data_IF_885015633708
#
_entry.id   IF_885015633708
#
_cell.length_a   1.000
_cell.length_b   1.000
_cell.length_c   1.000
_cell.angle_alpha   90.00
_cell.angle_beta   90.00
_cell.angle_gamma   90.00
#
_symmetry.space_group_name_H-M   'P 1'
#
loop_
_entity.id
_entity.type
_entity.pdbx_description
1 polymer ?
#
# COMPACT_ATOMS: atom_id res chain seq x y z
N UNK A 1 -9.73 14.40 15.45
CA UNK A 1 -9.84 13.34 15.33
C UNK A 1 -9.02 13.17 14.03
N UNK A 2 -7.52 13.07 13.68
CA UNK A 2 -7.07 12.81 12.56
C UNK A 2 -8.09 11.87 11.10
N UNK A 3 -8.69 12.30 10.49
CA UNK A 3 -9.40 11.75 9.50
C UNK A 3 -8.42 10.85 9.18
N UNK A 4 -9.07 9.40 8.57
CA UNK A 4 -8.62 8.01 8.24
C UNK A 4 -7.48 7.99 7.49
N UNK A 5 -6.70 7.05 6.89
CA UNK A 5 -5.89 7.18 5.31
C UNK A 5 -5.84 5.59 5.05
N UNK A 6 -6.20 5.78 3.54
CA UNK A 6 -6.72 4.42 2.80
C UNK A 6 -5.45 4.36 1.59
N UNK A 7 -4.70 3.22 1.95
CA UNK A 7 -4.24 2.64 0.93
C UNK A 7 -4.61 2.36 -0.51
N UNK A 8 -4.77 2.34 -1.59
CA UNK A 8 -5.07 1.57 -2.90
C UNK A 8 -4.21 1.09 -3.57
N UNK A 9 -3.72 -0.15 -3.57
CA UNK A 9 -3.19 -0.94 -3.98
C UNK A 9 -3.12 -1.41 -5.49
N UNK A 10 -3.43 -0.70 -6.75
CA UNK A 10 -3.26 -1.25 -8.34
C UNK A 10 -2.98 -2.87 -8.79
N UNK A 11 -3.09 -3.13 -9.66
CA UNK A 11 -2.21 -3.70 -10.17
C UNK A 11 -1.60 -2.98 -11.13
N UNK A 12 -0.09 -3.54 -11.86
CA UNK A 12 0.55 -3.01 -13.13
C UNK A 12 0.83 -3.74 -14.21
N UNK A 13 -0.14 -5.28 -14.26
CA UNK A 13 0.00 -6.39 -15.19
C UNK A 13 -0.76 -5.31 -16.19
N UNK A 14 -0.60 -5.93 -17.46
CA UNK A 14 -1.32 -5.61 -19.01
C UNK A 14 -1.79 -6.69 -19.49
N UNK A 15 -1.22 -8.02 -19.51
CA UNK A 15 -2.06 -9.36 -19.99
C UNK A 15 -2.08 -10.28 -19.37
N UNK A 16 -3.12 -10.96 -19.59
CA UNK A 16 -4.12 -12.17 -19.75
C UNK A 16 -2.72 -13.51 -20.11
N UNK A 17 -2.79 -14.63 -19.74
CA UNK A 17 -2.15 -15.87 -20.10
C UNK A 17 -2.31 -16.25 -21.78
N UNK A 18 -3.18 -15.62 -22.42
CA UNK A 18 -3.33 -15.97 -23.73
C UNK A 18 -3.05 -14.74 -24.44
N UNK A 19 -2.22 -13.41 -23.82
CA UNK A 19 -2.16 -12.26 -24.81
C UNK A 19 -2.95 -11.17 -24.59
N UNK A 20 -4.28 -11.34 -25.01
CA UNK A 20 -5.56 -10.35 -24.43
C UNK A 20 -4.88 -9.05 -23.23
N UNK A 21 -5.10 -7.70 -24.14
CA UNK A 21 -5.12 -7.00 -22.70
C UNK A 21 -5.90 -7.39 -21.98
N UNK A 22 -5.51 -6.56 -20.98
CA UNK A 22 -6.09 -6.16 -19.16
C UNK A 22 -5.76 -5.28 -18.37
N UNK A 23 -6.00 -4.74 -17.47
CA UNK A 23 -5.24 -3.84 -16.32
C UNK A 23 -5.82 -3.76 -14.95
N UNK A 24 -6.09 -2.82 -14.31
CA UNK A 24 -6.87 -2.39 -13.48
C UNK A 24 -8.60 -1.88 -13.80
N UNK A 25 -9.65 -2.02 -12.93
CA UNK A 25 -10.90 -2.37 -13.01
C UNK A 25 -11.08 -0.13 -12.80
N UNK A 26 -11.40 0.44 -13.77
CA UNK A 26 -11.48 1.90 -13.48
C UNK A 26 -12.22 2.02 -12.19
N UNK A 27 -13.68 1.61 -12.58
CA UNK A 27 -14.94 1.90 -11.40
C UNK A 27 -14.40 1.03 -10.07
N UNK A 28 -13.63 0.15 -10.07
CA UNK A 28 -12.92 -0.20 -8.95
C UNK A 28 -12.08 0.86 -8.05
N UNK A 29 -11.41 1.66 -8.73
CA UNK A 29 -10.57 2.56 -8.03
C UNK A 29 -11.34 3.71 -8.10
N UNK A 30 -12.10 4.52 -8.73
CA UNK A 30 -13.31 5.85 -9.05
C UNK A 30 -14.18 6.02 -8.27
N UNK A 31 -15.21 4.42 -7.83
CA UNK A 31 -16.29 5.09 -6.62
C UNK A 31 -15.52 5.06 -5.29
N UNK A 32 -14.41 4.25 -4.75
CA UNK A 32 -13.65 4.06 -3.55
C UNK A 32 -13.37 5.72 -3.57
N UNK A 33 -11.88 5.86 -4.51
CA UNK A 33 -11.34 6.87 -3.86
C UNK A 33 -12.69 8.41 -3.79
N UNK A 34 -13.45 8.46 -4.86
CA UNK A 34 -13.91 9.73 -4.62
C UNK A 34 -15.36 9.44 -3.45
N UNK A 35 -15.70 8.93 -2.87
CA UNK A 35 -16.34 8.32 -1.65
C UNK A 35 -15.44 8.61 -0.48
N UNK A 36 -14.42 8.24 -0.20
CA UNK A 36 -13.28 8.15 1.02
C UNK A 36 -13.38 9.80 1.03
N UNK A 37 -12.66 10.42 -0.15
CA UNK A 37 -12.37 11.51 -0.16
C UNK A 37 -13.52 12.89 0.09
N UNK A 38 -14.72 12.25 0.03
CA UNK A 38 -16.17 12.99 -0.04
C UNK A 38 -16.58 12.95 2.04
N UNK A 39 -15.95 11.34 2.29
CA UNK A 39 -15.71 11.16 3.57
C UNK A 39 -14.94 11.71 4.83
N UNK A 40 -14.14 12.50 3.66
CA UNK A 40 -12.63 13.31 4.18
C UNK A 40 -11.45 12.32 4.54
N UNK A 41 -11.74 11.13 4.42
CA UNK A 41 -10.26 10.51 4.32
C UNK A 41 -9.23 10.61 3.13
N UNK A 42 -7.90 10.60 3.77
CA UNK A 42 -6.87 10.84 2.87
C UNK A 42 -6.63 9.43 2.14
N UNK A 43 -6.60 9.51 0.78
CA UNK A 43 -6.24 8.03 -0.38
C UNK A 43 -5.02 8.58 -0.65
N UNK A 44 -4.09 7.43 -0.54
CA UNK A 44 -3.12 6.95 -1.24
C UNK A 44 -3.09 6.15 -2.28
N UNK A 45 -2.65 6.59 -3.49
CA UNK A 45 -2.80 5.58 -4.80
C UNK A 45 -1.43 4.73 -5.17
N UNK A 46 -1.15 3.60 -5.27
CA UNK A 46 0.18 3.39 -5.16
C UNK A 46 -0.57 1.94 -6.31
N UNK A 47 0.33 1.51 -7.61
CA UNK A 47 0.59 0.47 -7.97
C UNK A 47 1.47 -0.74 -7.84
N UNK A 48 1.94 -2.05 -8.19
CA UNK A 48 2.43 -2.94 -8.00
C UNK A 48 3.94 -2.28 -8.58
N UNK A 49 4.11 -1.74 -9.61
CA UNK A 49 5.56 -1.09 -10.25
C UNK A 49 5.40 -0.18 -10.10
N UNK A 50 4.33 1.10 -9.82
CA UNK A 50 4.78 2.47 -9.82
C UNK A 50 4.32 2.68 -11.35
N UNK A 51 4.11 4.17 -11.40
CA UNK A 51 4.10 4.72 -12.60
C UNK A 51 2.32 5.14 -13.03
N UNK A 52 1.73 5.36 -14.35
CA UNK A 52 0.21 4.77 -14.53
C UNK A 52 -0.10 3.73 -14.46
N UNK A 53 -1.01 3.58 -14.03
CA UNK A 53 -2.49 2.71 -13.95
C UNK A 53 -2.43 1.99 -15.14
N UNK A 54 -2.67 0.81 -16.01
CA UNK A 54 -3.09 0.38 -16.81
C UNK A 54 -4.38 -0.27 -16.25
N UNK A 55 -5.30 0.68 -17.13
CA UNK A 55 -6.78 0.49 -17.14
C UNK A 55 -7.33 -0.83 -18.32
N UNK A 56 -8.16 -2.12 -17.94
CA UNK A 56 -8.70 -2.90 -18.64
C UNK A 56 -9.31 -2.02 -19.83
N UNK A 57 -9.86 -1.96 -20.99
CA UNK A 57 -10.17 -1.54 -21.83
C UNK A 57 -11.88 -1.67 -21.92
N UNK A 58 -12.33 -2.58 -21.48
CA UNK A 58 -13.61 -3.00 -21.43
C UNK A 58 -14.17 -1.87 -20.01
N UNK A 59 -13.31 -1.38 -19.05
CA UNK A 59 -13.77 -0.98 -18.07
C UNK A 59 -14.11 0.53 -18.02
N UNK A 60 -13.73 1.13 -19.66
CA UNK A 60 -13.14 2.76 -19.81
C UNK A 60 -14.79 2.98 -20.87
N UNK A 61 -15.32 1.79 -21.31
CA UNK A 61 -16.37 2.36 -22.05
C UNK A 61 -17.82 1.74 -22.31
N UNK A 62 -18.69 1.85 -22.57
CA UNK A 62 -20.00 1.72 -22.81
C UNK A 62 -20.75 2.18 -20.60
N UNK A 63 -21.85 0.87 -20.93
CA UNK A 63 -22.31 1.04 -19.41
C UNK A 63 -21.59 0.56 -18.06
N UNK A 64 -19.96 0.21 -18.15
CA UNK A 64 -19.05 0.10 -17.15
C UNK A 64 -17.99 1.18 -17.35
N UNK A 65 -18.83 2.10 -18.29
CA UNK A 65 -17.70 3.45 -17.47
C UNK A 65 -18.89 4.14 -17.09
N UNK A 66 -19.05 4.31 -15.63
CA UNK A 66 -20.05 4.61 -15.12
C UNK A 66 -19.61 6.25 -14.82
N UNK A 67 -20.80 7.03 -14.27
CA UNK A 67 -20.87 8.94 -14.05
C UNK A 67 -19.50 8.85 -12.91
N UNK A 68 -19.04 7.78 -11.90
CA UNK A 68 -17.62 7.71 -10.66
C UNK A 68 -16.70 7.60 -11.70
N UNK A 69 -16.38 6.41 -12.48
CA UNK A 69 -15.33 6.56 -13.34
C UNK A 69 -15.35 7.80 -14.21
N UNK A 70 -15.98 8.01 -14.76
CA UNK A 70 -15.82 9.93 -15.69
C UNK A 70 -15.38 10.73 -14.69
N UNK A 71 -16.10 11.24 -13.61
CA UNK A 71 -15.89 12.07 -12.84
C UNK A 71 -14.34 12.04 -12.17
N UNK A 72 -14.41 10.71 -12.21
CA UNK A 72 -12.18 10.41 -11.56
C UNK A 72 -11.26 10.56 -12.21
N UNK A 73 -11.72 10.18 -13.68
CA UNK A 73 -10.79 10.26 -14.83
C UNK A 73 -10.74 11.83 -15.57
N UNK A 74 -11.58 12.72 -15.15
CA UNK A 74 -11.48 14.12 -15.72
C UNK A 74 -10.96 14.94 -14.15
N UNK A 75 -11.13 14.45 -13.25
CA UNK A 75 -10.35 15.36 -11.81
C UNK A 75 -8.84 15.35 -12.05
N UNK A 76 -8.56 16.66 -12.16
CA UNK A 76 -7.27 16.47 -12.29
C UNK A 76 -6.37 16.22 -10.60
N UNK A 77 -6.87 16.00 -9.32
CA UNK A 77 -6.32 15.44 -8.48
C UNK A 77 -6.07 13.87 -8.50
N UNK A 78 -7.01 13.12 -9.31
CA UNK A 78 -7.67 12.35 -9.54
C UNK A 78 -6.62 11.58 -10.44
N UNK A 79 -6.39 12.54 -11.76
CA UNK A 79 -5.71 12.54 -12.93
C UNK A 79 -3.87 12.07 -11.90
N UNK A 80 -3.51 13.62 -11.60
CA UNK A 80 -2.01 13.08 -10.92
C UNK A 80 -1.91 11.94 -10.12
N UNK A 81 -2.88 11.63 -9.53
CA UNK A 81 -2.59 10.53 -8.25
C UNK A 81 -2.38 8.68 -9.17
N UNK A 82 -2.73 8.91 -10.04
CA UNK A 82 -3.18 7.70 -11.04
C UNK A 82 -2.06 7.86 -12.43
N UNK A 83 -1.64 8.94 -12.76
CA UNK A 83 -0.64 9.44 -13.81
C UNK A 83 1.06 8.69 -13.44
N UNK A 84 1.17 9.07 -12.12
CA UNK A 84 2.42 8.94 -11.80
C UNK A 84 2.11 8.16 -9.82
N UNK A 85 1.28 6.51 -10.19
CA UNK A 85 1.51 6.23 -8.47
C UNK A 85 3.11 5.96 -7.87
N UNK A 86 2.78 5.60 -6.53
CA UNK A 86 4.07 5.24 -6.10
C UNK A 86 4.12 3.96 -6.07
N UNK A 87 5.58 3.27 -5.65
CA UNK A 87 5.29 1.86 -5.95
C UNK A 87 5.39 0.74 -4.96
N UNK A 88 4.60 -0.24 -4.95
CA UNK A 88 4.41 -0.99 -3.53
C UNK A 88 5.25 -1.20 -2.76
N UNK A 89 6.57 -1.35 -3.51
CA UNK A 89 8.18 -1.66 -2.65
C UNK A 89 8.04 -0.16 -1.97
N UNK A 90 8.28 0.88 -2.06
CA UNK A 90 8.35 2.12 -1.50
C UNK A 90 7.90 2.62 -0.34
N UNK A 91 5.74 1.61 -0.59
CA UNK A 91 5.34 1.78 0.51
C UNK A 91 5.55 1.00 1.43
N UNK A 92 6.30 -0.42 1.11
CA UNK A 92 6.57 -1.32 2.30
C UNK A 92 7.43 -0.38 2.86
N UNK A 93 8.48 -0.26 2.12
CA UNK A 93 10.04 0.15 2.85
C UNK A 93 9.48 1.42 3.85
N UNK A 94 8.51 1.97 3.28
CA UNK A 94 8.38 3.54 4.09
C UNK A 94 7.53 2.77 5.23
N UNK A 95 7.26 1.83 5.65
CA UNK A 95 6.14 1.31 6.64
C UNK A 95 4.83 1.77 6.22
N UNK A 96 3.78 1.14 6.80
CA UNK A 96 2.24 0.92 6.89
C UNK A 96 1.71 1.59 8.23
N UNK A 97 2.34 2.38 9.10
CA UNK A 97 1.55 2.90 9.96
C UNK A 97 0.84 4.05 10.22
N UNK A 98 0.76 4.70 9.05
CA UNK A 98 0.09 6.03 8.62
C UNK A 98 -0.84 5.46 8.31
N UNK A 99 -1.39 4.45 7.65
CA UNK A 99 -2.50 4.01 7.01
C UNK A 99 -3.33 3.22 7.92
N UNK A 100 -4.77 3.58 7.95
CA UNK A 100 -5.95 2.72 8.73
C UNK A 100 -6.29 1.43 7.49
N UNK A 101 -6.44 1.55 6.65
CA UNK A 101 -6.38 0.53 6.17
C UNK A 101 -5.88 0.51 4.32
N UNK A 102 -5.81 -1.06 4.23
CA UNK A 102 -5.80 -1.44 2.22
C UNK A 102 -6.76 -2.00 1.70
N UNK A 103 -6.66 -1.12 0.45
CA UNK A 103 -7.45 -1.70 -0.32
C UNK A 103 -6.70 -1.89 -1.90
N UNK A 104 -7.44 -3.15 -1.70
CA UNK A 104 -6.95 -4.01 -3.53
C UNK A 104 -8.01 -3.47 -4.82
N UNK A 105 -8.61 -3.18 -5.81
CA UNK A 105 -9.05 -2.92 -6.97
C UNK A 105 -8.72 -4.31 -7.65
N UNK A 106 -9.54 -4.71 -7.96
CA UNK A 106 -9.49 -6.27 -9.12
C UNK A 106 -9.19 -5.28 -10.70
N UNK A 107 -10.21 -6.03 -11.98
CA UNK A 107 -9.22 -6.04 -13.48
C UNK A 107 -8.28 -7.42 -12.86
N UNK A 108 -8.60 -8.17 -14.36
CA UNK A 108 -8.07 -9.35 -13.93
C UNK A 108 -6.58 -9.11 -14.18
N UNK A 109 -5.72 -7.84 -14.28
CA UNK A 109 -4.03 -7.81 -13.85
C UNK A 109 -3.59 -7.99 -12.49
N UNK A 110 -4.40 -8.07 -11.94
CA UNK A 110 -4.33 -8.68 -10.92
C UNK A 110 -3.88 -9.71 -10.09
N UNK A 111 -4.64 -10.04 -10.76
CA UNK A 111 -4.32 -12.17 -10.87
C UNK A 111 -2.94 -12.41 -11.14
N UNK A 112 -2.16 -11.66 -11.18
CA UNK A 112 -0.89 -12.06 -11.97
C UNK A 112 0.41 -11.52 -11.47
N UNK A 113 -0.06 -10.17 -10.55
CA UNK A 113 1.21 -9.22 -9.60
C UNK A 113 0.77 -9.22 -8.72
N UNK A 114 -0.73 -9.62 -8.36
CA UNK A 114 -1.54 -9.94 -6.90
C UNK A 114 -0.80 -10.47 -5.91
N UNK A 115 0.04 -12.00 -6.31
CA UNK A 115 0.89 -12.80 -5.64
C UNK A 115 2.52 -12.39 -5.20
N UNK A 116 2.99 -11.44 -6.02
CA UNK A 116 3.97 -10.76 -6.23
C UNK A 116 4.33 -11.05 -4.72
N UNK A 117 6.18 -10.87 -4.20
CA UNK A 117 6.45 -11.07 -3.07
C UNK A 117 6.19 -10.00 -2.37
N UNK A 118 6.24 -8.62 -3.14
CA UNK A 118 6.00 -6.93 -2.16
C UNK A 118 4.57 -6.83 -2.07
N UNK A 119 3.45 -7.57 -2.76
CA UNK A 119 1.94 -7.35 -2.37
C UNK A 119 2.04 -8.21 -1.16
N UNK A 120 2.36 -9.41 -1.38
CA UNK A 120 1.92 -10.47 0.07
C UNK A 120 2.62 -10.05 1.05
N UNK A 121 3.98 -9.20 1.09
CA UNK A 121 4.50 -8.74 2.33
C UNK A 121 3.34 -7.56 2.97
N UNK A 122 3.40 -6.48 1.85
CA UNK A 122 1.80 -5.18 2.31
C UNK A 122 1.26 -6.11 2.65
N UNK A 123 0.14 -6.70 2.11
CA UNK A 123 -1.39 -7.31 3.00
C UNK A 123 -0.81 -8.02 4.14
N UNK A 124 0.15 -9.06 4.28
CA UNK A 124 0.54 -9.57 5.61
C UNK A 124 0.67 -8.12 6.79
N UNK A 125 1.31 -7.09 5.94
CA UNK A 125 1.87 -6.09 6.74
C UNK A 125 0.84 -5.67 7.71
N UNK A 126 -0.40 -4.94 6.69
CA UNK A 126 -1.62 -4.73 6.81
C UNK A 126 -2.73 -5.28 8.08
N UNK A 127 -2.44 -6.69 7.59
CA UNK A 127 -3.49 -7.70 8.33
C UNK A 127 -3.08 -7.81 9.75
N UNK A 128 -1.73 -8.30 9.80
CA UNK A 128 -0.78 -7.98 11.10
C UNK A 128 -0.79 -7.30 12.20
N UNK A 129 -1.12 -6.04 11.33
CA UNK A 129 -0.80 -4.96 12.24
C UNK A 129 -2.32 -4.70 12.57
N UNK A 130 -3.64 -5.10 12.51
CA UNK A 130 -5.08 -5.30 12.81
C UNK A 130 -5.76 -4.14 12.11
N UNK A 131 -5.17 -3.66 11.05
CA UNK A 131 -5.90 -3.09 9.80
C UNK A 131 -6.67 -3.16 9.21
N UNK A 132 -7.73 -2.47 8.43
CA UNK A 132 -8.59 -3.32 7.72
C UNK A 132 -7.93 -3.66 6.29
N UNK A 133 -8.14 -4.86 5.46
CA UNK A 133 -7.68 -5.18 4.70
C UNK A 133 -9.01 -5.59 3.39
N UNK A 134 -9.04 -4.94 2.51
CA UNK A 134 -10.29 -4.96 1.76
C UNK A 134 -9.82 -4.94 0.18
N UNK A 135 -10.62 -5.66 -0.65
CA UNK A 135 -10.49 -6.09 -1.78
C UNK A 135 -12.16 -6.10 -2.56
N UNK A 136 -11.62 -5.72 -4.23
CA UNK A 136 -13.30 -5.94 -4.72
C UNK A 136 -13.15 -7.16 -6.17
N UNK A 137 -13.85 -7.64 -6.75
CA UNK A 137 -13.60 -8.10 -8.26
C UNK A 137 -12.65 -9.70 -8.14
N UNK A 138 -11.39 -9.34 -8.64
CA UNK A 138 -10.07 -10.11 -8.47
C UNK A 138 -9.41 -9.59 -7.47
N UNK A 139 -9.27 -8.29 -6.82
CA UNK A 139 -8.56 -7.99 -6.41
C UNK A 139 -8.33 -8.75 -4.56
N UNK A 140 -8.95 -9.91 -4.27
CA UNK A 140 -8.91 -10.83 -3.54
C UNK A 140 -7.69 -11.97 -4.16
N UNK A 141 -7.42 -11.48 -5.38
CA UNK A 141 -6.35 -12.06 -5.77
C UNK A 141 -4.78 -12.35 -5.11
N UNK A 142 -5.29 -10.87 -4.64
CA UNK A 142 -3.78 -10.28 -3.84
C UNK A 142 -3.80 -10.92 -2.30
N UNK A 143 -4.84 -11.54 -1.81
CA UNK A 143 -5.58 -11.87 -0.57
C UNK A 143 -5.04 -13.46 -0.42
N UNK A 144 -5.11 -14.23 -1.07
CA UNK A 144 -4.97 -15.99 -1.45
C UNK A 144 -3.46 -16.36 -1.25
N UNK A 145 -2.13 -15.63 -0.94
CA UNK A 145 -1.52 -15.92 -1.00
C UNK A 145 -0.48 -15.68 0.55
N UNK A 146 -1.23 -14.24 1.10
CA UNK A 146 -1.26 -13.61 2.44
C UNK A 146 -1.38 -14.66 4.04
N UNK A 147 -0.55 -14.69 4.87
CA UNK A 147 -0.50 -15.09 6.09
C UNK A 147 -0.95 -14.56 7.40
N UNK A 148 -1.41 -15.18 7.93
CA UNK A 148 -1.19 -14.35 9.60
C UNK A 148 0.07 -14.62 10.66
N UNK A 149 0.37 -14.29 11.22
CA UNK A 149 1.46 -14.32 12.34
C UNK A 149 2.07 -15.38 12.61
N UNK A 150 0.86 -16.82 12.43
CA UNK A 150 0.67 -18.03 13.05
C UNK A 150 0.89 -18.99 11.74
N UNK A 151 1.28 -18.40 10.33
CA UNK A 151 1.39 -19.08 8.41
C UNK A 151 -0.06 -19.35 8.93
N UNK A 152 -1.01 -18.82 9.21
CA UNK A 152 -2.47 -19.51 8.42
C UNK A 152 -2.69 -18.37 7.60
N UNK A 153 -3.44 -19.23 6.02
CA UNK A 153 -3.92 -18.45 5.36
C UNK A 153 -5.14 -17.23 5.95
N UNK A 154 -5.22 -16.08 5.58
CA UNK A 154 -5.82 -14.78 6.14
C UNK A 154 -7.35 -15.25 6.20
N UNK A 155 -7.73 -15.99 5.16
CA UNK A 155 -8.86 -16.07 4.81
C UNK A 155 -10.20 -17.59 5.36
N UNK A 156 -8.73 -18.14 6.19
CA UNK A 156 -8.89 -19.53 6.74
C UNK A 156 -10.40 -19.23 7.63
N UNK A 157 -11.51 -19.96 7.59
CA UNK A 157 -12.80 -19.85 8.37
C UNK A 157 -13.74 -18.60 8.21
N UNK A 158 -13.12 -17.52 7.54
CA UNK A 158 -13.67 -16.23 7.27
C UNK A 158 -14.61 -16.09 6.13
N UNK A 159 -16.08 -15.46 6.69
CA UNK A 159 -16.81 -15.00 5.32
C UNK A 159 -16.22 -14.24 4.42
N UNK A 160 -15.83 -14.40 2.96
CA UNK A 160 -15.66 -13.98 1.85
C UNK A 160 -16.01 -13.89 0.48
N UNK A 161 -15.67 -12.83 -0.39
CA UNK A 161 -16.34 -12.75 -1.71
C UNK A 161 -15.39 -12.64 -2.49
N UNK A 162 -15.93 -12.35 -3.89
CA UNK A 162 -14.65 -12.38 -5.25
C UNK A 162 -15.70 -12.15 -6.39
N UNK A 163 -15.10 -11.87 -7.27
CA UNK A 163 -15.00 -12.49 -8.82
C UNK A 163 -15.64 -13.94 -8.62
N UNK A 164 -16.68 -14.73 -9.13
CA UNK A 164 -17.18 -15.68 -8.97
C UNK A 164 -16.96 -16.50 -10.28
N UNK A 165 -16.70 -17.85 -9.99
CA UNK A 165 -16.37 -18.76 -11.17
C UNK A 165 -17.55 -18.61 -12.23
N UNK A 166 -18.97 -18.49 -12.02
CA UNK A 166 -19.95 -18.22 -13.03
C UNK A 166 -19.59 -16.81 -13.57
N UNK A 167 -19.23 -15.74 -13.37
CA UNK A 167 -18.96 -14.16 -13.51
C UNK A 167 -17.96 -14.35 -14.67
N UNK A 168 -16.55 -15.41 -14.50
CA UNK A 168 -15.66 -16.01 -15.21
C UNK A 168 -15.72 -16.60 -15.99
N UNK A 169 -16.72 -17.36 -16.00
CA UNK A 169 -17.15 -17.94 -17.74
C UNK A 169 -17.92 -17.28 -18.56
N UNK A 170 -18.81 -16.57 -17.62
CA UNK A 170 -19.63 -16.11 -18.68
C UNK A 170 -18.86 -14.74 -19.13
N UNK A 171 -17.68 -14.42 -18.86
CA UNK A 171 -16.88 -13.33 -19.32
C UNK A 171 -15.74 -14.32 -20.27
N UNK A 172 -15.83 -15.25 -20.25
CA UNK A 172 -14.65 -16.49 -21.44
C UNK A 172 -13.14 -16.13 -20.75
N UNK A 173 -12.76 -15.63 -20.04
CA UNK A 173 -11.70 -15.72 -19.51
C UNK A 173 -10.61 -16.85 -18.14
N UNK A 174 -11.61 -17.88 -17.78
CA UNK A 174 -11.67 -18.91 -17.14
C UNK A 174 -10.53 -19.53 -17.44
N UNK A 175 -9.75 -19.53 -18.06
CA UNK A 175 -8.57 -20.52 -18.90
C UNK A 175 -7.83 -18.93 -19.20
N UNK A 176 -7.50 -17.79 -18.91
CA UNK A 176 -7.00 -16.82 -19.35
C UNK A 176 -6.48 -16.03 -17.99
N UNK A 177 -6.72 -16.77 -16.63
CA UNK A 177 -6.57 -16.61 -15.43
C UNK A 177 -5.59 -17.71 -14.96
N UNK A 178 -4.45 -17.33 -13.92
CA UNK A 178 -3.78 -18.43 -13.37
C UNK A 178 -4.64 -19.43 -12.47
N UNK A 179 -5.17 -19.05 -12.12
CA UNK A 179 -6.07 -19.82 -11.40
C UNK A 179 -8.25 -18.92 -11.52
N UNK A 180 -8.74 -20.17 -11.29
CA UNK A 180 -9.91 -19.36 -10.48
C UNK A 180 -10.27 -19.56 -8.92
N UNK A 181 -10.33 -17.78 -8.82
CA UNK A 181 -10.66 -16.81 -7.73
C UNK A 181 -11.41 -17.83 -6.66
N UNK A 182 -12.75 -17.52 -6.66
CA UNK A 182 -13.93 -18.24 -5.87
C UNK A 182 -12.88 -19.75 -5.28
N UNK A 183 -12.50 -20.61 -6.24
CA UNK A 183 -11.94 -22.01 -6.44
C UNK A 183 -10.97 -21.73 -5.33
N UNK A 184 -10.34 -20.65 -5.06
CA UNK A 184 -8.65 -20.85 -4.90
C UNK A 184 -8.97 -19.97 -3.40
N UNK A 185 -10.03 -18.96 -3.08
CA UNK A 185 -10.61 -18.61 -1.55
C UNK A 185 -11.02 -20.18 -0.91
N UNK A 186 -12.05 -20.94 -1.64
CA UNK A 186 -12.80 -22.24 -1.35
C UNK A 186 -11.52 -22.76 -0.62
N UNK A 187 -10.54 -23.52 -1.26
CA UNK A 187 -9.38 -24.71 -0.88
C UNK A 187 -8.63 -23.72 0.10
N UNK A 188 -8.38 -22.43 0.37
CA UNK A 188 -7.58 -22.02 1.11
C UNK A 188 -8.73 -21.96 2.73
N UNK A 189 -9.94 -22.18 2.61
CA UNK A 189 -10.86 -22.34 3.69
C UNK A 189 -11.62 -21.00 4.26
N UNK A 190 -11.65 -20.19 2.93
CA UNK A 190 -12.72 -19.19 3.00
C UNK A 190 -14.33 -19.45 3.08
N UNK A 191 -14.98 -18.89 3.28
CA UNK A 191 -16.54 -19.28 3.53
C UNK A 191 -17.23 -18.31 2.63
N UNK A 192 -16.75 -18.87 1.19
CA UNK A 192 -17.06 -17.99 0.56
C UNK A 192 -18.89 -17.70 0.02
N UNK A 193 -19.12 -16.27 -0.04
CA UNK A 193 -20.37 -16.30 -0.04
C UNK A 193 -20.35 -15.73 -1.32
N UNK A 194 -21.37 -15.67 -2.71
CA UNK A 194 -21.47 -15.60 -3.87
C UNK A 194 -22.98 -14.95 -3.60
N UNK A 195 -23.25 -13.46 -4.19
CA UNK A 195 -24.48 -12.98 -4.50
C UNK A 195 -25.10 -13.30 -5.89
N UNK A 196 -26.13 -12.84 -6.48
CA UNK A 196 -26.52 -13.05 -7.74
C UNK A 196 -25.53 -12.24 -9.17
N UNK A 197 -24.83 -12.78 -9.74
CA UNK A 197 -23.92 -12.25 -10.89
C UNK A 197 -24.56 -11.35 -11.28
N UNK A 198 -23.50 -10.14 -11.47
CA UNK A 198 -23.45 -9.36 -12.00
C UNK A 198 -24.70 -7.77 -10.86
N UNK A 199 -24.39 -8.00 -10.03
CA UNK A 199 -25.49 -7.56 -9.12
C UNK A 199 -24.54 -7.06 -7.50
N UNK A 200 -24.77 -5.95 -6.91
CA UNK A 200 -23.65 -5.45 -5.69
C UNK A 200 -23.77 -6.43 -4.40
N UNK A 201 -22.37 -7.16 -4.32
CA UNK A 201 -22.38 -8.05 -3.08
C UNK A 201 -21.38 -7.80 -2.56
N UNK A 202 -21.51 -7.15 -1.38
CA UNK A 202 -19.92 -7.33 -0.05
C UNK A 202 -19.86 -7.82 1.18
N UNK A 203 -18.77 -8.67 1.85
CA UNK A 203 -19.37 -9.29 2.35
C UNK A 203 -17.94 -8.90 3.73
N UNK A 204 -18.41 -8.76 4.59
CA UNK A 204 -17.42 -7.65 5.83
C UNK A 204 -17.63 -8.98 7.10
N UNK A 205 -16.00 -9.82 7.60
CA UNK A 205 -15.90 -10.30 8.41
C UNK A 205 -14.49 -9.47 8.97
N UNK A 206 -14.87 -9.06 10.05
CA UNK A 206 -13.79 -8.02 11.21
C UNK A 206 -13.14 -7.11 10.34
N UNK A 207 -12.33 -7.45 9.73
CA UNK A 207 -10.88 -6.61 9.48
C UNK A 207 -10.78 -6.94 7.74
N UNK A 208 -11.46 -7.53 7.33
CA UNK A 208 -11.36 -8.20 5.96
C UNK A 208 -12.93 -8.01 5.16
N UNK A 209 -12.66 -6.83 3.87
CA UNK A 209 -13.91 -6.59 3.33
C UNK A 209 -13.57 -7.11 2.05
N UNK A 210 -14.72 -8.16 1.25
CA UNK A 210 -14.46 -8.23 -0.21
C UNK A 210 -16.08 -7.78 -0.63
N UNK A 211 -15.62 -7.61 -1.95
CA UNK A 211 -16.61 -7.38 -3.20
C UNK A 211 -16.47 -8.63 -4.27
N UNK A 212 -17.64 -8.74 -4.38
CA UNK A 212 -17.83 -9.40 -5.69
C UNK A 212 -17.58 -9.16 -6.98
N UNK A 213 -17.66 -7.58 -7.52
CA UNK A 213 -18.02 -7.41 -8.89
C UNK A 213 -17.94 -6.03 -8.46
N UNK A 214 -17.72 -5.33 -10.09
CA UNK A 214 -17.19 -3.78 -10.36
C UNK A 214 -18.63 -3.14 -9.41
N UNK A 215 -19.87 -3.75 -9.47
CA UNK A 215 -20.90 -2.92 -8.94
C UNK A 215 -20.92 -2.82 -7.30
N UNK A 216 -20.30 -3.98 -6.91
CA UNK A 216 -19.77 -4.27 -5.64
C UNK A 216 -18.54 -2.64 -4.89
N UNK A 217 -18.01 -2.30 -5.60
CA UNK A 217 -16.87 -1.13 -5.32
C UNK A 217 -17.63 -0.39 -4.22
N UNK A 218 -18.88 0.70 -4.80
CA UNK A 218 -19.17 2.05 -3.41
C UNK A 218 -19.52 0.39 -2.16
N UNK A 219 -20.28 -0.76 -2.38
CA UNK A 219 -20.28 -1.08 -0.80
C UNK A 219 -19.01 -1.34 -0.19
N UNK A 220 -18.22 -1.83 -0.67
CA UNK A 220 -17.12 -2.00 -0.39
C UNK A 220 -15.61 -0.85 0.48
N UNK A 221 -16.24 0.47 -0.35
CA UNK A 221 -15.80 1.81 0.57
C UNK A 221 -16.62 1.45 1.13
N UNK A 222 -18.04 1.95 1.70
CA UNK A 222 -18.77 2.16 2.66
C UNK A 222 -18.24 1.49 3.82
N UNK A 223 -17.91 -0.04 3.58
CA UNK A 223 -17.91 -1.14 4.50
C UNK A 223 -16.31 -0.73 5.31
N UNK A 224 -15.92 0.22 4.47
CA UNK A 224 -14.40 0.34 5.21
C UNK A 224 -14.34 1.38 6.14
N UNK A 225 -15.41 2.39 5.79
CA UNK A 225 -15.86 3.69 6.59
C UNK A 225 -16.38 3.45 7.56
N UNK A 226 -17.29 2.70 7.70
CA UNK A 226 -17.95 1.72 8.69
C UNK A 226 -16.86 0.88 9.75
N UNK A 227 -16.24 0.75 9.07
CA UNK A 227 -15.10 -0.67 10.00
C UNK A 227 -14.60 0.07 10.94
N UNK A 228 -14.30 -0.84 12.40
CA UNK A 228 -13.70 -0.33 13.35
C UNK A 228 -12.37 0.50 13.08
N UNK A 229 -11.98 1.81 13.63
CA UNK A 229 -10.46 1.82 14.09
C UNK A 229 -9.37 0.53 14.32
N UNK A 230 -8.07 0.68 13.68
CA UNK A 230 -7.00 0.06 14.30
C UNK A 230 -6.76 0.30 15.63
N UNK A 231 -7.00 -0.74 16.81
CA UNK A 231 -6.41 -0.72 18.03
C UNK A 231 -5.05 -0.24 17.90
N UNK A 232 -4.94 1.64 18.28
CA UNK A 232 -3.76 2.12 18.57
C UNK A 232 -2.86 1.51 19.44
N UNK A 233 -1.86 1.23 18.96
CA UNK A 233 -1.04 0.40 20.54
C UNK A 233 -0.69 1.67 21.56
N UNK A 234 -0.87 1.82 22.72
CA UNK A 234 -0.77 2.53 23.52
C UNK A 234 0.49 3.00 23.50
N UNK A 235 0.18 4.56 23.12
CA UNK A 235 1.98 5.71 22.39
C UNK A 235 2.71 5.16 24.03
N UNK A 236 3.70 4.59 23.83
CA UNK A 236 4.78 4.50 24.74
C UNK A 236 4.84 5.97 25.34
N UNK A 237 4.54 6.22 26.27
CA UNK A 237 4.88 7.11 27.50
C UNK A 237 6.58 7.30 26.99
N UNK A 238 7.50 8.18 26.37
CA UNK A 238 8.31 8.53 26.44
C UNK A 238 8.97 8.59 27.66
N UNK A 239 9.53 7.52 28.51
CA UNK A 239 9.94 7.91 30.04
C UNK A 239 10.67 8.80 29.94
N UNK A 240 10.68 9.93 31.18
CA UNK A 240 11.15 11.01 31.34
C UNK A 240 12.56 10.52 31.77
N UNK A 241 13.78 10.99 30.76
CA UNK A 241 15.21 10.55 31.26
C UNK A 241 15.07 11.07 32.78
N UNK A 242 15.90 10.27 33.64
CA UNK A 242 15.76 10.75 35.12
C UNK A 242 16.29 11.79 34.97
N UNK A 243 15.93 12.67 35.83
CA UNK A 243 16.97 13.52 36.35
C UNK A 243 18.26 13.45 37.00
N UNK A 244 19.19 13.52 36.66
CA UNK A 244 20.54 13.78 37.31
C UNK A 244 20.38 14.39 38.52
N UNK A 245 20.19 14.00 39.46
CA UNK A 245 20.18 14.23 41.21
C UNK A 245 21.41 14.94 41.25
N UNK A 246 22.28 15.93 41.18
CA UNK A 246 23.84 16.54 41.22
C UNK A 246 23.26 16.22 43.06
N UNK A 247 24.22 15.52 43.45
CA UNK A 247 24.55 15.52 45.12
C UNK A 247 25.58 16.93 45.33
N UNK A 248 24.86 17.64 46.08
CA UNK A 248 26.02 18.84 46.37
C UNK A 248 26.20 18.06 47.50
N UNK A 249 27.70 17.99 47.83
CA UNK A 249 28.66 17.42 49.03
C UNK A 249 29.47 19.04 49.22
N UNK A 250 28.97 19.39 50.49
CA UNK A 250 30.13 20.76 51.01
C UNK A 250 31.08 19.74 51.67
N UNK A 251 32.16 20.55 50.84
CA UNK A 251 33.69 20.38 51.97
C UNK A 251 34.43 21.65 52.03
N UNK A 252 34.57 21.55 53.29
CA UNK A 252 35.25 23.02 53.55
C UNK A 252 36.26 22.91 53.98
N UNK A 253 37.55 23.35 53.55
CA UNK A 253 39.15 23.65 54.34
C UNK A 253 40.09 23.25 53.29
N UNK A 254 41.47 23.84 53.08
CA UNK A 254 42.47 24.97 53.35
C UNK A 254 43.81 24.65 52.92
N UNK A 255 44.09 25.65 52.30
CA UNK A 255 45.88 25.81 52.10
C UNK A 255 46.96 24.48 51.85
N UNK A 256 48.03 24.49 51.06
CA UNK A 256 48.73 25.54 50.82
C UNK A 256 49.79 24.84 49.81
N UNK A 257 50.88 26.16 49.30
CA UNK A 257 51.40 26.05 48.07
C UNK A 257 52.63 25.15 47.59
N UNK A 258 52.70 24.50 46.73
CA UNK A 258 54.27 24.38 46.40
C UNK A 258 54.13 24.82 44.14
N UNK A 259 54.94 25.47 43.94
CA UNK A 259 55.69 25.61 42.21
C UNK A 259 56.73 23.95 42.08
N UNK A 260 56.08 24.19 40.68
CA UNK A 260 57.15 23.90 39.40
C UNK A 260 56.84 23.52 38.25
N UNK A 261 57.44 24.01 37.10
CA UNK A 261 57.29 24.53 35.87
C UNK A 261 58.77 23.63 35.80
N UNK A 262 58.97 23.48 34.02
CA UNK A 262 58.29 23.72 33.00
C UNK A 262 58.81 23.06 31.93
N UNK A 263 57.68 23.37 30.79
CA UNK A 263 58.54 23.20 28.80
C UNK A 263 57.72 21.59 28.88
N UNK A 264 57.28 21.33 27.28
CA UNK A 264 57.28 21.98 25.89
C UNK A 264 56.93 21.04 24.89
N UNK A 265 55.51 22.16 24.16
CA UNK A 265 55.80 22.31 23.08
C UNK A 265 54.82 21.08 21.97
N UNK A 266 54.16 21.93 21.03
CA UNK A 266 53.72 21.60 19.47
C UNK A 266 52.28 22.21 19.32
N UNK A 267 52.70 22.97 18.48
CA UNK A 267 51.31 23.74 17.59
C UNK A 267 50.78 22.31 16.30
N UNK A 268 49.92 23.02 15.95
CA UNK A 268 49.42 22.92 14.49
C UNK A 268 48.63 23.11 14.43
N UNK A 269 48.71 24.07 13.09
CA UNK A 269 47.83 25.18 12.39
C UNK A 269 46.65 24.34 11.80
N UNK A 270 45.41 24.99 11.76
CA UNK A 270 44.29 24.90 10.78
C UNK A 270 44.51 25.20 9.56
N UNK A 271 44.04 24.32 8.72
CA UNK A 271 43.92 24.17 7.25
C UNK A 271 42.60 25.08 6.74
N UNK A 272 42.76 26.15 6.16
CA UNK A 272 41.51 26.91 5.25
C UNK A 272 41.33 26.12 3.65
N UNK A 273 39.89 25.98 3.21
CA UNK A 273 39.77 25.32 2.36
C UNK A 273 39.30 26.55 1.05
N UNK A 274 40.41 27.22 0.17
CA UNK A 274 40.19 27.84 -1.23
C UNK A 274 41.12 27.78 -1.53
N UNK A 275 41.03 27.61 -2.75
CA UNK A 275 42.08 27.81 -4.24
C UNK A 275 42.42 26.60 -4.45
N UNK A 276 43.41 25.84 -5.70
CA UNK A 276 42.68 26.98 -7.15
C UNK A 276 43.32 25.66 -7.95
N UNK A 277 41.96 26.09 -8.97
CA UNK A 277 42.47 25.99 -10.73
C UNK A 277 42.92 24.47 -11.48
N UNK A 278 41.97 23.84 -12.35
CA UNK A 278 42.44 24.05 -13.92
C UNK A 278 43.70 23.38 -14.26
N UNK A 279 43.90 22.63 -15.37
CA UNK A 279 42.96 22.38 -16.66
C UNK A 279 43.77 21.44 -17.10
N UNK A 280 43.37 20.13 -18.28
CA UNK A 280 43.70 20.29 -19.35
C UNK A 280 42.85 19.05 -20.24
N UNK A 281 42.06 19.77 -21.44
CA UNK A 281 41.84 19.00 -22.45
C UNK A 281 42.82 18.30 -23.23
N UNK A 282 42.42 16.94 -23.55
CA UNK A 282 42.96 16.15 -25.04
C UNK A 282 41.60 15.49 -25.39
N UNK A 283 41.20 15.40 -26.67
CA UNK A 283 39.77 15.04 -27.50
C UNK A 283 40.47 14.05 -28.36
N UNK A 284 39.62 12.96 -28.69
CA UNK A 284 39.98 11.77 -29.25
C UNK A 284 38.62 11.42 -30.05
N UNK A 285 38.74 11.30 -31.68
CA UNK A 285 37.33 10.74 -32.34
C UNK A 285 37.59 9.97 -33.14
N UNK A 286 37.27 8.73 -33.18
CA UNK A 286 37.66 8.21 -34.47
C UNK A 286 37.31 8.18 -36.02
N UNK A 287 37.30 7.45 -36.69
CA UNK A 287 36.88 7.84 -38.39
C UNK A 287 36.16 6.91 -39.16
N UNK A 288 35.14 7.60 -39.92
CA UNK A 288 34.74 7.35 -41.22
C UNK A 288 33.69 6.05 -41.28
#
# INVERSE_FOLDING_TARGET
>A
MSAGKVLIVATSATKLTDGRQTGCWVEEVASPYLLWREKGLSVVVASVAGGAIPWDEASTSGDFFTPEADAFMKNAESAAAIQSTKIAEEILAGGIDSYDALFVPGGHGICFDGTSGVVIKLVEAFWNAGKVVSAVCHGPCALVTAQDAAGNSILKGRACTGFTDAEERAVGKDQAVPFLLEQRMRELGGAFVAGPDWHPHAVSDGKLITGQNPASSKRVAELVVEAPAPARPPCARLARPPTCRVKHQEEHHHHDHHDQHPRQGARHDEVDPTKARSSWHQTYRPPI
#
